data_IF_409263298696
#
_entry.id   IF_409263298696
#
_cell.length_a   1.000
_cell.length_b   1.000
_cell.length_c   1.000
_cell.angle_alpha   90.00
_cell.angle_beta   90.00
_cell.angle_gamma   90.00
#
_symmetry.space_group_name_H-M   'P 1'
#
loop_
_entity.id
_entity.type
_entity.pdbx_description
1 polymer ?
#
# COMPACT_ATOMS: atom_id res chain seq x y z
N UNK A 1 14.98 13.28 -16.26
CA UNK A 1 16.68 12.80 -15.21
C UNK A 1 16.18 12.39 -13.67
N UNK A 2 16.35 10.92 -13.51
CA UNK A 2 15.48 10.73 -11.95
C UNK A 2 17.29 10.85 -11.62
N UNK A 3 16.80 11.50 -9.90
CA UNK A 3 18.39 11.66 -9.44
C UNK A 3 18.85 10.37 -9.49
N UNK A 4 19.87 10.37 -9.09
CA UNK A 4 20.67 9.27 -8.12
C UNK A 4 19.99 8.54 -7.14
N UNK A 5 20.20 7.54 -6.71
CA UNK A 5 20.06 6.63 -5.27
C UNK A 5 21.25 7.42 -4.32
N UNK A 6 20.91 7.92 -3.04
CA UNK A 6 22.31 8.22 -2.06
C UNK A 6 22.87 7.06 -1.57
N UNK A 7 24.35 6.92 -1.21
CA UNK A 7 24.94 5.72 -1.25
C UNK A 7 24.25 4.85 0.01
N UNK A 8 23.52 5.72 1.42
CA UNK A 8 23.02 5.03 1.80
C UNK A 8 21.61 4.56 1.52
N UNK A 9 20.85 4.43 0.38
CA UNK A 9 19.81 4.07 -0.06
C UNK A 9 20.09 2.90 -1.02
N UNK A 10 21.44 3.56 -1.57
CA UNK A 10 22.08 2.46 -2.61
C UNK A 10 22.05 0.81 -1.96
N UNK A 11 22.77 1.11 -0.87
CA UNK A 11 23.50 -0.10 0.20
C UNK A 11 22.48 -1.11 0.36
N UNK A 12 23.05 -2.52 0.26
CA UNK A 12 22.22 -3.85 0.82
C UNK A 12 21.64 -3.76 1.91
N UNK A 13 19.82 -3.57 1.86
CA UNK A 13 19.64 -3.61 3.16
C UNK A 13 17.89 -3.33 3.10
N UNK A 14 17.25 -3.26 4.07
CA UNK A 14 15.85 -2.53 4.39
C UNK A 14 16.14 -0.88 3.83
N UNK A 15 17.22 -0.08 3.79
CA UNK A 15 16.92 1.49 3.38
C UNK A 15 16.54 0.82 1.56
N UNK A 16 17.59 -0.11 1.00
CA UNK A 16 17.16 0.07 -0.18
C UNK A 16 15.94 -0.56 -0.95
N UNK A 17 15.00 -1.93 -0.31
CA UNK A 17 13.80 -2.04 -0.16
C UNK A 17 12.99 -1.25 -0.21
N UNK A 18 12.91 -0.22 0.63
CA UNK A 18 12.24 0.66 0.86
C UNK A 18 11.87 1.63 -0.14
N UNK A 19 13.87 2.13 -0.69
CA UNK A 19 13.73 3.06 -1.93
C UNK A 19 12.93 2.38 -2.98
N UNK A 20 13.18 0.87 -2.92
CA UNK A 20 12.79 -0.08 -4.71
C UNK A 20 10.81 0.24 -3.71
N UNK A 21 10.63 -0.43 -3.10
CA UNK A 21 8.98 -0.18 -3.06
C UNK A 21 8.70 1.13 -3.32
N UNK A 22 9.14 2.72 -3.13
CA UNK A 22 8.73 3.88 -3.36
C UNK A 22 8.67 3.98 -4.51
N UNK A 23 9.81 3.76 -5.33
CA UNK A 23 9.78 4.27 -7.01
C UNK A 23 9.13 3.16 -7.65
N UNK A 24 8.73 1.76 -6.92
CA UNK A 24 7.72 1.52 -7.88
C UNK A 24 6.63 1.64 -7.46
N UNK A 25 5.93 2.35 -6.85
CA UNK A 25 4.53 2.77 -6.15
C UNK A 25 4.83 4.38 -6.84
N UNK A 26 5.34 4.92 -7.16
CA UNK A 26 5.48 6.38 -8.24
C UNK A 26 5.34 5.83 -9.80
N UNK A 27 6.49 4.85 -10.28
CA UNK A 27 6.30 4.17 -11.73
C UNK A 27 5.05 3.70 -12.45
N UNK A 28 4.52 2.74 -11.00
CA UNK A 28 3.62 2.30 -11.46
C UNK A 28 2.33 2.60 -10.73
N UNK A 29 2.01 3.78 -10.91
CA UNK A 29 0.54 4.40 -10.31
C UNK A 29 -0.22 4.03 -11.52
N UNK A 30 -1.74 3.87 -10.85
CA UNK A 30 -2.87 3.71 -10.96
C UNK A 30 -2.75 2.49 -12.06
N UNK A 31 -1.56 1.06 -12.18
CA UNK A 31 -1.33 0.10 -12.75
C UNK A 31 -1.68 -1.13 -12.04
N UNK A 32 -2.11 -1.11 -10.42
CA UNK A 32 -3.20 -1.64 -9.65
C UNK A 32 -1.49 -2.78 -8.77
N UNK A 33 -0.32 -2.85 -9.30
CA UNK A 33 0.65 -3.10 -8.66
C UNK A 33 1.05 -3.06 -7.70
N UNK A 34 0.66 -1.97 -6.74
CA UNK A 34 0.64 -1.40 -5.57
C UNK A 34 0.77 -2.62 -4.34
N UNK A 35 -0.95 -2.91 -4.84
CA UNK A 35 -1.69 -4.37 -3.85
C UNK A 35 -0.91 -5.26 -3.77
N UNK A 36 -0.56 -5.98 -4.34
CA UNK A 36 0.57 -6.99 -4.75
C UNK A 36 2.10 -6.99 -4.65
N UNK A 37 2.31 -5.58 -4.57
CA UNK A 37 3.97 -5.69 -3.98
C UNK A 37 3.79 -5.54 -2.43
N UNK A 38 3.13 -4.78 -1.95
CA UNK A 38 2.72 -4.43 -0.48
C UNK A 38 2.05 -5.90 0.01
N UNK A 39 1.39 -6.67 -0.07
CA UNK A 39 1.01 -8.32 0.02
C UNK A 39 2.24 -8.92 0.42
N UNK A 40 2.83 -8.97 -0.88
CA UNK A 40 3.84 -9.84 -1.04
C UNK A 40 5.22 -9.34 -0.59
N UNK A 41 5.56 -8.34 -0.13
CA UNK A 41 6.26 -7.40 1.30
C UNK A 41 5.85 -8.04 2.63
N UNK A 42 4.37 -8.05 2.62
CA UNK A 42 3.73 -8.14 3.95
C UNK A 42 3.38 -6.99 4.72
N UNK A 43 3.79 -5.73 3.73
CA UNK A 43 3.56 -4.48 4.49
C UNK A 43 2.41 -3.99 5.04
N UNK A 44 1.72 -4.68 5.80
CA UNK A 44 0.68 -4.10 6.30
C UNK A 44 0.69 -2.46 7.25
N UNK A 45 2.02 -2.53 7.71
CA UNK A 45 1.98 -1.12 8.22
C UNK A 45 1.69 -0.23 6.99
N UNK A 46 1.95 0.16 5.83
CA UNK A 46 0.81 0.36 5.06
C UNK A 46 0.32 0.81 4.41
N UNK A 47 -1.16 -0.63 4.81
CA UNK A 47 -2.39 -1.22 4.63
C UNK A 47 -2.98 -0.28 5.71
N UNK A 48 -2.36 -0.29 7.04
CA UNK A 48 -3.04 0.50 8.07
C UNK A 48 -2.60 2.22 7.86
N UNK A 49 -1.73 2.67 7.58
CA UNK A 49 -1.33 3.92 6.97
C UNK A 49 -2.64 4.92 6.93
N UNK A 50 -2.54 5.50 7.80
CA UNK A 50 -4.15 7.12 6.99
C UNK A 50 -3.68 7.17 5.77
N UNK A 51 -4.99 7.53 4.82
CA UNK A 51 -4.52 8.53 4.01
C UNK A 51 -4.66 9.86 4.41
N UNK A 52 -3.88 11.11 3.22
CA UNK A 52 -3.43 12.14 3.55
C UNK A 52 -4.52 12.84 2.48
N UNK A 53 -5.31 13.48 3.05
CA UNK A 53 -5.99 14.39 1.51
C UNK A 53 -5.57 15.81 1.03
N UNK A 54 -4.84 16.24 0.62
CA UNK A 54 -4.62 17.67 0.06
C UNK A 54 -5.22 18.28 -0.08
N UNK A 55 -5.79 19.27 0.38
CA UNK A 55 -6.57 20.25 0.37
C UNK A 55 -5.75 21.82 -0.46
N UNK A 56 -5.89 22.02 -1.15
CA UNK A 56 -5.24 23.25 -2.37
C UNK A 56 -6.38 24.65 -2.34
N UNK A 57 -6.49 25.68 -1.12
CA UNK A 57 -6.53 26.88 -1.53
C UNK A 57 -6.17 27.86 -2.33
N UNK A 58 -6.42 28.82 -2.90
CA UNK A 58 -6.48 30.45 -3.68
C UNK A 58 -6.82 30.96 -2.67
N UNK A 59 -6.25 32.09 -2.20
CA UNK A 59 -6.69 33.51 -1.74
C UNK A 59 -6.69 34.26 -2.81
N UNK A 60 -7.34 35.65 -2.41
CA UNK A 60 -7.86 36.78 -3.12
C UNK A 60 -6.81 37.74 -4.40
N UNK A 61 -5.33 37.06 -3.36
CA UNK A 61 -4.13 37.42 -3.99
C UNK A 61 -3.52 36.73 -4.98
N UNK A 62 -4.53 35.19 -5.37
CA UNK A 62 -3.87 34.48 -6.00
C UNK A 62 -2.84 33.55 -5.34
N UNK A 63 -2.24 33.20 -3.89
CA UNK A 63 -1.67 32.61 -3.49
C UNK A 63 -1.88 31.45 -2.96
N UNK A 64 -1.29 30.20 -3.04
CA UNK A 64 -1.88 29.08 -3.07
C UNK A 64 -1.90 28.58 -1.50
N UNK A 65 -2.26 27.86 -0.71
CA UNK A 65 -2.19 27.19 0.64
C UNK A 65 -2.67 26.23 0.40
N UNK A 66 -1.47 25.17 1.14
CA UNK A 66 -1.58 23.65 0.35
C UNK A 66 -1.94 23.15 2.36
N UNK A 67 -3.02 22.48 2.03
CA UNK A 67 -3.27 21.54 3.49
C UNK A 67 -3.77 20.51 3.40
N UNK A 68 -2.97 19.76 4.85
CA UNK A 68 -3.16 17.81 4.75
C UNK A 68 -4.25 17.99 5.78
N UNK A 69 -4.76 16.70 5.04
CA UNK A 69 -5.98 16.48 6.38
C UNK A 69 -6.05 15.01 6.49
N UNK A 70 -5.96 14.58 7.50
CA UNK A 70 -5.89 12.64 7.68
C UNK A 70 -7.20 12.67 8.16
N UNK A 71 -8.54 13.25 8.62
CA UNK A 71 -9.62 12.93 9.34
C UNK A 71 -10.18 11.94 8.64
N UNK A 72 -10.98 12.32 7.51
CA UNK A 72 -11.62 11.35 6.82
C UNK A 72 -11.28 10.12 6.51
N UNK A 73 -10.39 9.88 6.23
CA UNK A 73 -9.59 8.44 5.68
C UNK A 73 -9.26 7.68 7.02
N UNK A 74 -9.07 8.08 8.09
CA UNK A 74 -8.58 7.24 9.61
C UNK A 74 -9.79 6.23 9.60
N UNK A 75 -11.20 6.46 9.05
CA UNK A 75 -11.85 5.14 9.58
C UNK A 75 -12.11 4.15 8.62
N UNK A 76 -11.04 4.43 7.31
CA UNK A 76 -10.99 3.22 6.60
C UNK A 76 -10.76 1.74 6.97
N UNK A 77 -11.64 0.46 7.14
CA UNK A 77 -11.79 -0.72 7.11
C UNK A 77 -10.79 -1.17 7.55
N UNK A 78 -9.65 -0.86 6.57
CA UNK A 78 -8.46 -1.50 6.36
C UNK A 78 -7.49 -0.94 7.94
N UNK A 79 -7.82 0.11 8.24
CA UNK A 79 -7.14 0.23 9.57
C UNK A 79 -7.45 -0.05 10.86
N UNK A 80 -8.77 -0.18 10.67
CA UNK A 80 -9.27 -0.83 12.29
C UNK A 80 -9.36 -2.38 11.65
N UNK A 81 -9.57 -2.88 10.90
CA UNK A 81 -9.96 -4.40 10.27
C UNK A 81 -9.23 -5.35 10.03
N UNK A 82 -7.84 -4.76 9.73
CA UNK A 82 -6.78 -5.32 9.34
C UNK A 82 -6.44 -6.82 9.98
N UNK A 83 -6.58 -7.70 8.95
CA UNK A 83 -6.24 -9.38 9.18
C UNK A 83 -4.96 -10.18 8.41
N UNK A 84 -4.12 -10.56 9.06
CA UNK A 84 -3.13 -11.53 8.32
C UNK A 84 -3.78 -11.97 6.99
N UNK A 85 -4.54 -12.84 7.23
CA UNK A 85 -5.33 -13.16 6.03
C UNK A 85 -5.62 -12.57 4.63
N UNK A 86 -5.24 -11.24 4.56
CA UNK A 86 -5.74 -10.47 3.44
C UNK A 86 -4.20 -10.27 2.69
N UNK A 87 -2.95 -10.80 3.09
CA UNK A 87 -1.42 -11.12 2.65
C UNK A 87 -2.18 -12.85 1.62
N UNK A 88 -3.35 -13.27 1.26
CA UNK A 88 -3.48 -14.59 0.46
C UNK A 88 -4.80 -14.06 0.41
N UNK A 89 -5.16 -14.67 -0.88
CA UNK A 89 -6.82 -14.50 -1.52
C UNK A 89 -7.05 -16.15 -1.06
N UNK A 90 -8.15 -16.19 -1.03
CA UNK A 90 -8.85 -17.10 -0.07
C UNK A 90 -8.94 -17.80 -1.71
N UNK A 91 -9.24 -19.31 -1.35
CA UNK A 91 -9.58 -20.61 -2.81
C UNK A 91 -10.59 -20.41 -2.91
N UNK A 92 -11.28 -20.37 -3.89
CA UNK A 92 -12.98 -20.10 -4.33
C UNK A 92 -13.53 -21.86 -3.50
N UNK A 93 -14.34 -21.43 -3.13
CA UNK A 93 -15.27 -22.60 -2.37
C UNK A 93 -16.04 -23.80 -3.15
N UNK A 94 -15.86 -23.55 -4.40
CA UNK A 94 -16.32 -24.22 -5.32
C UNK A 94 -14.83 -25.58 -5.71
N UNK A 95 -13.61 -24.97 -5.24
CA UNK A 95 -12.33 -25.66 -5.73
C UNK A 95 -12.07 -26.46 -5.00
N UNK A 96 -12.36 -25.63 -3.30
CA UNK A 96 -12.03 -26.94 -1.82
C UNK A 96 -13.10 -28.34 -2.57
N UNK A 97 -14.51 -27.61 -2.53
CA UNK A 97 -15.61 -28.69 -3.18
C UNK A 97 -15.59 -29.69 -3.99
N UNK A 98 -13.98 -29.60 -4.87
CA UNK A 98 -14.32 -30.63 -5.98
C UNK A 98 -13.50 -32.10 -5.52
N UNK A 99 -12.97 -31.52 -3.77
CA UNK A 99 -12.42 -32.81 -2.97
C UNK A 99 -10.94 -33.45 -3.47
N UNK A 100 -10.20 -32.47 -3.95
CA UNK A 100 -8.84 -32.68 -4.35
C UNK A 100 -7.85 -32.67 -3.27
N UNK A 101 -8.32 -32.52 -2.01
CA UNK A 101 -7.70 -32.33 -1.12
C UNK A 101 -7.12 -31.15 -0.98
N UNK A 102 -8.04 -29.72 -1.11
CA UNK A 102 -7.22 -28.59 -0.77
C UNK A 102 -7.78 -27.77 0.55
N UNK A 103 -6.87 -27.38 0.83
CA UNK A 103 -7.34 -27.17 2.50
C UNK A 103 -7.26 -25.59 2.30
N UNK A 104 -8.15 -24.66 2.35
CA UNK A 104 -8.13 -22.97 2.45
C UNK A 104 -7.08 -22.47 3.11
N UNK A 105 -6.46 -21.17 3.02
CA UNK A 105 -5.87 -20.78 2.94
C UNK A 105 -5.96 -19.96 4.35
N UNK A 106 -5.04 -19.84 5.76
CA UNK A 106 -5.47 -19.27 7.08
C UNK A 106 -6.08 -18.27 7.05
N UNK A 107 -7.73 -18.61 8.18
CA UNK A 107 -8.27 -17.39 8.54
C UNK A 107 -9.03 -17.18 7.37
N UNK A 108 -9.29 -17.89 6.48
CA UNK A 108 -10.50 -17.91 5.39
C UNK A 108 -11.39 -18.84 5.45
#
# INVERSE_FOLDING_TARGET
>A
NMPDLTTAKAAPGRELREAILHERAIEFGYEEVRYFDLTRWKRDDLFKTPIERLFITKDSQGVFTYTKDRKVYNERGWIKNWSDRYFLIPIPLEEINKKYGLVQNPGW
#
